data_IF_259322410384
#
_entry.id   IF_259322410384
#
_cell.length_a   1.000
_cell.length_b   1.000
_cell.length_c   1.000
_cell.angle_alpha   90.00
_cell.angle_beta   90.00
_cell.angle_gamma   90.00
#
_symmetry.space_group_name_H-M   'P 1'
#
loop_
_entity.id
_entity.type
_entity.pdbx_description
1 polymer ?
#
# COMPACT_ATOMS: atom_id res chain seq x y z
N UNK A 1 11.51 1.04 -35.28
CA UNK A 1 10.84 2.16 -35.32
C UNK A 1 9.76 2.27 -34.07
N UNK A 2 8.65 0.79 -34.64
CA UNK A 2 7.80 0.63 -33.60
C UNK A 2 8.18 0.48 -32.21
N UNK A 3 9.58 -0.65 -32.18
CA UNK A 3 9.71 -0.62 -31.12
C UNK A 3 10.54 0.53 -29.94
N UNK A 4 10.54 1.75 -30.51
CA UNK A 4 11.32 3.25 -29.67
C UNK A 4 10.08 3.46 -28.86
N UNK A 5 8.69 3.24 -29.10
CA UNK A 5 7.56 3.32 -28.74
C UNK A 5 6.64 2.18 -27.83
N UNK A 6 7.55 1.67 -27.44
CA UNK A 6 6.71 0.07 -26.68
C UNK A 6 6.16 1.23 -26.06
N UNK A 7 4.95 0.47 -25.53
CA UNK A 7 4.05 1.23 -24.33
C UNK A 7 4.79 1.35 -22.98
N UNK A 8 5.03 2.51 -22.49
CA UNK A 8 5.92 2.38 -21.33
C UNK A 8 4.76 3.02 -20.16
N UNK A 9 4.68 2.45 -19.04
CA UNK A 9 5.76 1.38 -18.38
C UNK A 9 4.36 -0.20 -19.32
N UNK A 10 5.68 -1.15 -19.46
CA UNK A 10 5.02 -2.47 -19.60
C UNK A 10 3.91 -3.22 -18.87
N UNK A 11 2.59 -2.78 -19.33
CA UNK A 11 1.44 -3.23 -18.11
C UNK A 11 1.34 -4.61 -18.24
N UNK A 12 0.71 -4.92 -17.61
CA UNK A 12 0.33 -6.23 -17.35
C UNK A 12 -0.84 -6.94 -18.43
N UNK A 13 -0.82 -7.82 -19.02
CA UNK A 13 -1.72 -8.37 -19.92
C UNK A 13 -3.42 -8.43 -19.20
N UNK A 14 -3.54 -9.18 -18.48
CA UNK A 14 -4.65 -8.68 -17.94
C UNK A 14 -4.80 -8.26 -16.36
N UNK A 15 -5.34 -7.62 -16.47
CA UNK A 15 -5.81 -6.71 -15.19
C UNK A 15 -7.72 -6.37 -15.04
N UNK A 16 -8.10 -6.37 -13.65
CA UNK A 16 -9.43 -5.47 -13.83
C UNK A 16 -9.44 -4.44 -12.91
N UNK A 17 -10.23 -3.38 -13.36
CA UNK A 17 -10.09 -2.12 -12.49
C UNK A 17 -11.11 -2.10 -11.43
N UNK A 18 -10.19 -1.35 -10.50
CA UNK A 18 -11.47 -1.42 -9.71
C UNK A 18 -11.61 0.42 -9.24
N UNK A 19 -12.90 0.40 -8.87
CA UNK A 19 -13.28 1.92 -9.05
C UNK A 19 -12.57 2.69 -10.81
N UNK A 20 -12.79 4.09 -10.16
CA UNK A 20 -12.26 4.94 -11.36
C UNK A 20 -11.07 5.10 -11.35
N UNK A 21 -10.25 5.26 -12.98
CA UNK A 21 -8.67 5.39 -13.29
C UNK A 21 -8.66 6.65 -12.73
N UNK A 22 -7.67 6.58 -11.87
CA UNK A 22 -7.08 7.69 -10.85
C UNK A 22 -5.99 8.13 -12.45
N UNK A 23 -5.96 9.64 -12.33
CA UNK A 23 -4.65 10.51 -13.61
C UNK A 23 -3.71 11.24 -12.46
N UNK A 24 -3.73 10.92 -11.32
CA UNK A 24 -2.27 11.32 -10.07
C UNK A 24 -1.65 10.08 -9.84
N UNK A 25 -1.72 8.79 -9.91
CA UNK A 25 -1.06 8.03 -9.83
C UNK A 25 -1.87 6.41 -10.12
N UNK A 26 -1.01 6.11 -10.88
CA UNK A 26 -1.40 4.00 -11.94
C UNK A 26 -0.91 3.66 -10.60
N UNK A 27 -1.72 2.74 -10.07
CA UNK A 27 -1.22 1.41 -8.80
C UNK A 27 -2.14 0.54 -9.78
N UNK A 28 -1.28 -0.79 -9.60
CA UNK A 28 -1.05 -2.24 -9.99
C UNK A 28 -0.70 -3.13 -8.89
N UNK A 29 -1.99 -3.63 -8.00
CA UNK A 29 -1.93 -4.74 -7.20
C UNK A 29 -1.98 -5.67 -7.58
N UNK A 30 -0.99 -6.59 -7.78
CA UNK A 30 -1.08 -8.41 -7.76
C UNK A 30 -2.09 -8.90 -7.07
N UNK A 31 -2.56 -9.44 -7.47
CA UNK A 31 -3.64 -10.45 -7.68
C UNK A 31 -3.82 -11.12 -5.91
N UNK A 32 -2.93 -11.80 -5.65
CA UNK A 32 -2.38 -12.70 -4.66
C UNK A 32 -1.92 -11.18 -3.57
N UNK A 33 -1.46 -10.42 -3.85
CA UNK A 33 -1.37 -9.20 -2.41
C UNK A 33 -2.71 -8.96 -2.36
N UNK A 34 -3.26 -8.39 -3.07
CA UNK A 34 -5.21 -8.22 -2.89
C UNK A 34 -5.51 -9.24 -2.07
N UNK A 35 -5.50 -10.28 -2.19
CA UNK A 35 -5.99 -11.76 -1.70
C UNK A 35 -5.61 -11.88 -0.27
N UNK A 36 -4.26 -11.18 -0.30
CA UNK A 36 -3.64 -11.53 1.30
C UNK A 36 -4.23 -10.32 2.10
N UNK A 37 -4.14 -9.15 1.44
CA UNK A 37 -4.78 -8.25 2.15
C UNK A 37 -6.01 -8.13 2.68
N UNK A 38 -7.04 -8.49 1.70
CA UNK A 38 -8.19 -8.98 2.36
C UNK A 38 -8.97 -10.19 2.85
N UNK A 39 -7.61 -10.99 3.54
CA UNK A 39 -7.29 -12.21 4.49
C UNK A 39 -6.93 -11.73 5.69
N UNK A 40 -6.50 -10.83 5.51
CA UNK A 40 -5.05 -10.54 6.67
C UNK A 40 -6.08 -9.27 7.80
N UNK A 41 -6.78 -9.87 8.49
CA UNK A 41 -8.00 -9.60 9.40
C UNK A 41 -7.46 -9.74 11.30
N UNK A 42 -7.70 -9.31 11.88
CA UNK A 42 -7.21 -8.97 13.29
C UNK A 42 -8.05 -10.38 14.12
N UNK A 43 -7.99 -10.89 14.85
CA UNK A 43 -8.88 -11.62 15.66
C UNK A 43 -10.06 -11.13 16.97
N UNK A 44 -9.38 -9.31 16.71
CA UNK A 44 -10.07 -8.88 17.65
C UNK A 44 -10.25 -7.55 16.78
N UNK A 45 -11.29 -7.02 16.78
CA UNK A 45 -11.64 -5.76 16.41
C UNK A 45 -10.79 -4.58 16.58
N UNK A 46 -10.30 -4.45 17.79
CA UNK A 46 -9.46 -2.77 18.31
C UNK A 46 -7.88 -3.61 17.95
N UNK A 47 -7.30 -4.49 17.41
CA UNK A 47 -6.12 -4.68 16.82
C UNK A 47 -5.87 -4.60 15.29
N UNK A 48 -4.93 -4.03 15.06
CA UNK A 48 -4.58 -3.53 13.76
C UNK A 48 -3.40 -4.65 13.21
N UNK A 49 -3.45 -5.14 11.85
CA UNK A 49 -2.35 -5.55 11.55
C UNK A 49 -2.06 -4.44 10.06
N UNK A 50 -0.21 -4.36 10.70
CA UNK A 50 -0.05 -3.39 9.67
C UNK A 50 1.48 -3.89 8.86
N UNK A 51 1.88 -3.65 7.98
CA UNK A 51 3.17 -3.65 7.37
C UNK A 51 3.57 -3.23 5.75
N UNK A 52 4.73 -3.61 5.00
CA UNK A 52 4.66 -2.94 3.87
C UNK A 52 4.54 -3.27 3.05
N UNK A 53 4.09 -2.28 1.65
CA UNK A 53 3.80 -2.75 0.37
C UNK A 53 4.87 -2.70 -0.50
N UNK A 54 5.23 -3.88 -1.09
CA UNK A 54 6.65 -3.68 -1.90
C UNK A 54 6.52 -4.18 -3.12
N UNK A 55 7.43 -3.15 -4.24
CA UNK A 55 7.11 -3.11 -5.64
C UNK A 55 7.50 -2.63 -6.69
N UNK A 56 7.76 -2.28 -7.06
CA UNK A 56 8.22 -1.23 -8.35
C UNK A 56 7.60 0.07 -8.75
N UNK A 57 8.48 0.75 -8.95
CA UNK A 57 7.46 2.34 -9.78
C UNK A 57 8.43 2.72 -10.82
N UNK A 58 7.62 3.36 -12.08
CA UNK A 58 8.28 4.08 -12.86
C UNK A 58 6.96 4.91 -12.85
N UNK A 59 8.31 6.76 -13.43
CA UNK A 59 7.22 7.53 -13.88
C UNK A 59 7.43 7.74 -15.83
N UNK A 60 6.17 7.86 -15.82
CA UNK A 60 5.76 8.15 -17.53
C UNK A 60 4.84 9.51 -17.72
N UNK A 61 5.49 10.42 -18.32
CA UNK A 61 5.09 11.72 -18.42
C UNK A 61 4.44 12.69 -16.82
N UNK A 62 5.36 12.36 -16.60
CA UNK A 62 5.30 12.99 -14.54
C UNK A 62 3.69 12.02 -14.05
N UNK A 63 3.61 10.89 -14.88
CA UNK A 63 2.60 9.87 -13.77
C UNK A 63 3.53 8.81 -13.63
N UNK A 64 2.95 8.91 -11.74
CA UNK A 64 3.68 7.60 -11.20
C UNK A 64 2.84 6.59 -11.71
N UNK A 65 3.56 5.00 -12.38
CA UNK A 65 3.24 4.00 -12.45
C UNK A 65 3.60 3.09 -10.93
N UNK A 66 3.06 2.49 -10.07
CA UNK A 66 3.45 2.04 -9.03
C UNK A 66 2.64 0.61 -8.97
N UNK A 67 3.73 -0.82 -9.00
CA UNK A 67 3.28 -2.19 -9.18
C UNK A 67 3.77 -2.68 -7.70
N UNK A 68 2.62 -3.07 -7.11
CA UNK A 68 2.70 -4.10 -5.53
C UNK A 68 2.85 -5.19 -5.73
N UNK A 69 3.89 -5.90 -5.85
CA UNK A 69 3.73 -7.55 -5.96
C UNK A 69 4.46 -8.33 -4.76
N UNK A 70 4.29 -7.54 -3.72
CA UNK A 70 4.80 -8.19 -2.29
C UNK A 70 3.69 -7.46 -1.12
N UNK A 71 3.89 -8.02 0.10
CA UNK A 71 3.67 -7.12 1.05
C UNK A 71 4.08 -7.94 2.21
N UNK A 72 4.62 -7.20 3.14
CA UNK A 72 5.16 -8.24 4.55
C UNK A 72 4.39 -7.40 5.63
N UNK A 73 3.64 -8.08 6.49
CA UNK A 73 3.29 -8.10 7.94
C UNK A 73 4.57 -7.18 8.78
N UNK A 74 4.36 -5.88 9.77
CA UNK A 74 5.63 -6.25 10.34
C UNK A 74 4.64 -6.25 11.76
N UNK A 75 5.56 -6.72 13.16
CA UNK A 75 5.69 -6.42 14.31
C UNK A 75 5.26 -5.15 14.52
N UNK A 76 4.23 -4.57 15.07
CA UNK A 76 3.54 -3.51 15.52
C UNK A 76 3.22 -3.42 17.05
N UNK A 77 2.74 -2.03 17.58
CA UNK A 77 1.70 -1.90 19.36
C UNK A 77 0.93 -1.12 18.91
N UNK A 78 -0.46 -1.20 18.82
CA UNK A 78 -1.20 -0.43 18.86
C UNK A 78 -1.79 0.42 20.00
N UNK A 79 -1.29 2.07 20.21
CA UNK A 79 -1.11 2.80 21.59
C UNK A 79 -2.49 3.14 21.65
N UNK A 80 -2.69 3.71 22.51
CA UNK A 80 -4.27 4.73 22.54
C UNK A 80 -4.11 5.51 21.89
N UNK A 81 -5.49 5.69 21.42
CA UNK A 81 -6.15 6.27 19.89
C UNK A 81 -5.81 6.05 18.86
N UNK A 82 -5.80 4.60 18.68
CA UNK A 82 -5.39 3.67 17.55
C UNK A 82 -4.20 4.13 16.43
N UNK A 83 -3.50 4.51 17.53
CA UNK A 83 -2.06 4.84 16.90
C UNK A 83 -1.25 3.62 16.84
N UNK A 84 -0.57 3.36 15.44
CA UNK A 84 0.61 2.41 15.47
C UNK A 84 2.19 2.65 15.46
N UNK A 85 2.63 2.05 16.73
CA UNK A 85 4.13 1.99 17.04
C UNK A 85 4.78 0.75 15.73
N UNK A 86 5.62 1.43 15.58
CA UNK A 86 6.79 0.33 14.86
C UNK A 86 7.91 0.71 15.89
N UNK A 87 8.79 -0.71 16.25
CA UNK A 87 10.04 -1.06 17.20
C UNK A 87 11.18 -1.03 16.10
N UNK A 88 11.91 -0.74 17.08
CA UNK A 88 13.29 -0.42 16.17
C UNK A 88 13.96 -2.07 15.33
N UNK A 89 13.24 -2.85 15.79
CA UNK A 89 13.42 -4.39 15.93
C UNK A 89 12.36 -5.13 14.83
N UNK A 90 11.43 -4.33 14.72
CA UNK A 90 10.37 -4.58 13.93
C UNK A 90 11.08 -4.19 12.11
N UNK A 91 11.45 -2.46 12.34
CA UNK A 91 11.78 -2.46 10.91
C UNK A 91 13.56 -2.95 10.57
N UNK A 92 14.32 -3.76 11.82
CA UNK A 92 15.20 -4.29 11.38
C UNK A 92 15.15 -5.66 10.52
N UNK A 93 14.18 -6.22 11.27
CA UNK A 93 13.72 -7.54 10.53
C UNK A 93 13.02 -7.27 9.41
N UNK A 94 12.08 -6.51 9.21
CA UNK A 94 11.18 -6.25 8.36
C UNK A 94 12.54 -5.64 6.56
N UNK A 95 13.14 -4.98 6.70
CA UNK A 95 14.77 -4.81 6.16
C UNK A 95 15.11 -5.89 5.48
N UNK A 96 15.18 -6.93 6.67
CA UNK A 96 16.18 -8.35 6.51
C UNK A 96 15.17 -9.21 5.56
N UNK A 97 14.06 -9.49 6.00
CA UNK A 97 12.83 -9.81 5.18
C UNK A 97 13.19 -9.42 3.43
N UNK A 98 12.35 -8.57 3.36
CA UNK A 98 12.67 -7.51 2.04
C UNK A 98 13.63 -8.03 1.37
N UNK A 99 14.93 -7.94 1.88
CA UNK A 99 16.06 -8.34 1.48
C UNK A 99 16.26 -10.32 0.96
N UNK A 100 16.17 -10.78 1.58
CA UNK A 100 15.67 -12.28 1.86
C UNK A 100 14.31 -12.95 0.28
N UNK A 101 13.34 -12.30 1.18
CA UNK A 101 12.48 -12.86 0.20
C UNK A 101 11.86 -11.64 -0.99
N UNK A 102 12.02 -10.71 -1.13
CA UNK A 102 11.67 -9.60 -1.95
C UNK A 102 12.72 -8.68 -2.86
N UNK A 103 14.08 -9.82 -3.19
CA UNK A 103 15.19 -9.15 -3.40
C UNK A 103 14.67 -8.19 -4.60
N UNK A 104 15.32 -7.43 -5.02
CA UNK A 104 15.34 -6.26 -6.01
C UNK A 104 13.40 -5.81 -6.04
N UNK A 105 12.75 -5.57 -4.76
CA UNK A 105 11.57 -4.85 -4.55
C UNK A 105 12.00 -3.52 -3.50
N UNK A 106 11.16 -2.73 -3.69
CA UNK A 106 11.43 -1.44 -2.81
C UNK A 106 9.59 -1.10 -2.18
N UNK A 107 10.38 -0.32 -0.92
CA UNK A 107 8.96 -0.13 -0.07
C UNK A 107 8.25 0.84 -0.86
N UNK A 108 6.86 0.51 -1.34
CA UNK A 108 5.98 1.46 -1.99
C UNK A 108 5.03 2.16 -1.37
N UNK A 109 4.76 1.77 -0.11
CA UNK A 109 4.01 2.54 1.27
C UNK A 109 3.65 1.32 2.24
N UNK A 110 2.92 1.55 2.84
CA UNK A 110 2.21 0.69 4.11
C UNK A 110 0.76 0.17 3.93
N UNK A 111 0.01 -0.95 4.90
CA UNK A 111 -0.92 -1.47 5.05
C UNK A 111 -1.51 -1.48 6.17
N UNK A 112 -2.96 -1.24 6.30
CA UNK A 112 -3.21 -1.30 7.72
C UNK A 112 -4.26 -1.88 7.63
N UNK A 113 -4.87 -2.84 8.38
CA UNK A 113 -6.36 -3.77 8.09
C UNK A 113 -6.44 -4.08 9.45
N UNK A 114 -7.85 -3.46 9.42
CA UNK A 114 -9.22 -3.67 10.95
C UNK A 114 -9.84 -4.66 10.79
N UNK A 115 -10.16 -5.16 11.75
CA UNK A 115 -11.26 -6.33 11.82
C UNK A 115 -12.69 -5.82 11.61
N UNK A 116 -13.12 -6.59 12.00
CA UNK A 116 -15.39 -6.53 12.07
C UNK A 116 -15.34 -5.15 12.95
N UNK A 117 -15.85 -4.57 12.40
CA UNK A 117 -16.15 -3.24 13.20
C UNK A 117 -15.49 -2.26 13.80
N UNK A 118 -14.72 -2.39 13.33
CA UNK A 118 -13.32 -1.36 13.20
C UNK A 118 -13.56 -0.53 12.01
N UNK A 119 -13.74 1.17 12.04
CA UNK A 119 -13.40 1.94 10.95
C UNK A 119 -12.06 2.50 11.05
N UNK A 120 -10.75 2.43 10.28
CA UNK A 120 -9.68 3.37 9.97
C UNK A 120 -10.60 4.78 9.30
N UNK A 121 -9.29 5.46 9.81
CA UNK A 121 -9.66 6.63 9.61
C UNK A 121 -8.17 7.38 8.85
N UNK A 122 -8.20 7.90 7.75
CA UNK A 122 -7.10 8.53 7.25
C UNK A 122 -6.25 9.30 8.07
N UNK A 123 -6.96 10.10 8.53
CA UNK A 123 -6.74 10.86 9.31
C UNK A 123 -5.90 10.90 11.05
N UNK A 124 -6.22 9.80 10.97
CA UNK A 124 -5.26 9.07 11.90
C UNK A 124 -4.13 8.72 11.97
N UNK A 125 -3.85 7.63 10.78
CA UNK A 125 -2.62 7.40 10.48
C UNK A 125 -1.75 8.28 9.30
N UNK A 126 -2.19 10.00 9.13
CA UNK A 126 -1.46 10.82 8.33
C UNK A 126 -0.35 11.21 8.64
N UNK A 127 -0.34 11.42 9.93
CA UNK A 127 1.00 12.16 10.76
C UNK A 127 1.90 10.73 10.81
N UNK A 128 1.59 9.77 11.17
CA UNK A 128 2.49 8.41 11.04
C UNK A 128 2.99 8.39 9.33
N UNK A 129 2.40 8.00 8.37
CA UNK A 129 2.95 8.16 7.29
C UNK A 129 2.98 9.50 7.03
N UNK A 130 3.24 10.33 7.37
CA UNK A 130 4.57 11.32 6.75
C UNK A 130 5.83 10.97 7.81
N UNK A 131 5.98 10.25 8.48
CA UNK A 131 7.08 10.20 9.49
C UNK A 131 7.76 9.59 8.97
N UNK A 132 7.02 8.12 8.55
CA UNK A 132 7.29 7.01 8.00
C UNK A 132 7.90 6.31 6.72
N UNK A 133 7.15 7.17 5.93
CA UNK A 133 6.80 7.15 4.41
C UNK A 133 6.80 8.61 4.13
N UNK A 134 8.27 9.42 4.09
CA UNK A 134 8.67 10.34 3.69
C UNK A 134 8.80 10.81 1.98
N UNK A 135 8.99 9.53 1.68
CA UNK A 135 8.78 9.71 -0.22
C UNK A 135 7.72 10.34 -0.78
N UNK A 136 8.07 10.79 -1.76
CA UNK A 136 6.76 11.22 -2.81
C UNK A 136 6.01 10.19 -3.06
N UNK A 137 4.60 10.51 -2.83
CA UNK A 137 3.60 8.81 -3.22
C UNK A 137 3.58 8.06 -2.94
N UNK A 138 4.03 7.79 -1.63
CA UNK A 138 4.20 7.10 -1.05
C UNK A 138 2.63 6.10 -0.42
N UNK A 139 2.57 5.08 -0.56
CA UNK A 139 0.97 4.84 -0.54
C UNK A 139 0.95 4.14 1.02
N UNK A 140 -0.80 4.41 1.29
CA UNK A 140 -1.13 4.29 2.38
C UNK A 140 -2.63 3.13 2.17
N UNK A 141 -2.63 2.26 2.46
CA UNK A 141 -3.90 0.96 1.91
C UNK A 141 -4.00 1.06 3.16
N UNK A 142 -5.61 1.13 3.11
CA UNK A 142 -6.77 0.87 4.49
C UNK A 142 -7.71 -0.48 4.11
N UNK A 143 -7.61 -1.01 5.07
CA UNK A 143 -9.11 -2.28 4.76
C UNK A 143 -9.67 -2.29 5.88
N UNK A 144 -10.96 -2.12 6.07
CA UNK A 144 -11.75 -2.11 7.60
C UNK A 144 -12.57 -3.43 7.39
N UNK A 145 -12.12 -4.45 6.89
CA UNK A 145 -12.21 -5.81 7.39
C UNK A 145 -13.35 -6.81 6.74
N UNK A 146 -14.05 -7.59 7.40
CA UNK A 146 -14.81 -8.25 5.75
C UNK A 146 -15.98 -7.09 5.09
N UNK A 147 -16.42 -6.95 4.80
CA UNK A 147 -17.82 -5.94 4.30
C UNK A 147 -16.90 -3.91 4.01
N UNK A 148 -15.51 -4.28 4.43
CA UNK A 148 -14.57 -3.32 4.95
C UNK A 148 -14.74 -2.38 3.37
N UNK A 149 -14.71 -1.18 2.85
CA UNK A 149 -14.07 -0.17 2.18
C UNK A 149 -12.53 -0.29 2.12
N UNK A 150 -12.32 -0.60 1.35
CA UNK A 150 -10.76 -0.38 0.37
C UNK A 150 -10.39 0.86 0.26
N UNK A 151 -9.15 1.74 0.82
CA UNK A 151 -9.02 2.83 -0.08
C UNK A 151 -7.50 2.72 -0.01
N UNK A 152 -7.01 3.59 -1.39
CA UNK A 152 -5.40 3.68 -0.71
C UNK A 152 -5.38 5.15 -0.78
N UNK A 153 -4.35 5.74 -0.48
CA UNK A 153 -4.22 7.18 -0.33
C UNK A 153 -2.40 7.38 -0.62
N UNK A 154 -1.96 8.60 -0.88
CA UNK A 154 -1.21 9.28 -1.31
C UNK A 154 -0.77 10.35 -0.37
N UNK A 155 0.50 10.69 -0.76
CA UNK A 155 1.16 12.13 -0.45
C UNK A 155 0.83 13.12 -1.26
N UNK A 156 0.13 14.11 -1.04
CA UNK A 156 0.16 15.27 -2.30
C UNK A 156 0.28 16.20 -1.88
N UNK A 157 0.85 17.40 -2.62
CA UNK A 157 1.22 19.39 -1.90
C UNK A 157 0.47 19.55 -0.73
N UNK A 158 -1.05 19.21 -0.83
CA UNK A 158 -1.87 19.84 -0.23
C UNK A 158 -2.28 18.56 1.19
N UNK A 159 -1.24 17.73 1.69
CA UNK A 159 -1.71 17.06 2.42
C UNK A 159 -1.81 15.83 1.83
N UNK A 160 -2.95 14.99 1.78
CA UNK A 160 -2.99 13.53 1.57
C UNK A 160 -4.15 13.31 0.18
N UNK A 161 -3.84 12.53 -0.76
CA UNK A 161 -5.07 12.29 -2.17
C UNK A 161 -5.88 10.78 -1.66
N UNK A 162 -7.06 10.53 -1.86
CA UNK A 162 -7.68 9.15 -2.21
C UNK A 162 -7.66 9.07 -3.55
N UNK A 163 -6.73 8.02 -3.58
CA UNK A 163 -6.89 7.45 -5.44
C UNK A 163 -8.72 6.76 -5.43
N UNK A 164 -8.87 7.60 -6.76
CA UNK A 164 -10.22 6.96 -7.27
C UNK A 164 -10.29 5.19 -7.61
N UNK A 165 -9.07 4.98 -8.18
CA UNK A 165 -9.37 3.08 -8.12
C UNK A 165 -7.60 2.90 -8.58
N UNK A 166 -7.64 1.59 -8.71
CA UNK A 166 -6.18 0.67 -9.25
C UNK A 166 -6.76 -0.42 -10.08
N UNK A 167 -5.68 -0.74 -10.32
CA UNK A 167 -5.52 -2.15 -11.16
C UNK A 167 -5.19 -3.27 -10.22
N UNK A 168 -6.00 -4.80 -10.72
CA UNK A 168 -5.80 -5.93 -10.12
C UNK A 168 -5.00 -6.32 -11.07
N UNK A 169 -3.85 -7.21 -11.13
CA UNK A 169 -3.49 -8.22 -12.42
C UNK A 169 -2.99 -9.67 -11.51
#
# INVERSE_FOLDING_TARGET
MGELYEPFPKLPKNFRQIGERDQVLKLYLEDYVNTYLKRLQPAKGADLRVGLLLGSRETHEDIPFVFVDGALEMDSVTEEGGKVAFTEDAWKKAYQDVEQMFPKRTVQGWFLCAGPGCTLSPLTYWKQHSQYFTGKNQLMYLNCGLEGEEAVYITSSDGFYKLRGYSIY
#
